data_IF_798730299097
#
_entry.id   IF_798730299097
#
_cell.length_a   1.000
_cell.length_b   1.000
_cell.length_c   1.000
_cell.angle_alpha   90.00
_cell.angle_beta   90.00
_cell.angle_gamma   90.00
#
_symmetry.space_group_name_H-M   'P 1'
#
loop_
_entity.id
_entity.type
_entity.pdbx_description
1 polymer ?
#
# COMPACT_ATOMS: atom_id res chain seq x y z
N UNK A 1 -18.69 20.05 0.11
CA UNK A 1 -18.55 19.98 1.52
C UNK A 1 -17.54 18.72 2.09
N UNK A 2 -16.41 18.94 2.62
CA UNK A 2 -15.38 18.00 2.74
C UNK A 2 -15.84 17.81 4.72
N UNK A 3 -16.07 16.22 4.45
CA UNK A 3 -15.73 15.50 5.99
C UNK A 3 -14.48 15.79 6.64
N UNK A 4 -14.73 16.93 7.79
CA UNK A 4 -13.78 17.05 8.99
C UNK A 4 -13.45 15.32 9.59
N UNK A 5 -12.61 14.64 8.90
CA UNK A 5 -12.44 13.48 9.92
C UNK A 5 -11.18 13.85 10.98
N UNK A 6 -11.67 13.44 12.05
CA UNK A 6 -11.22 13.68 12.97
C UNK A 6 -9.47 13.43 13.50
N UNK A 7 -8.59 13.94 14.18
CA UNK A 7 -7.18 13.90 14.25
C UNK A 7 -6.72 12.55 15.49
N UNK A 8 -8.09 12.09 15.71
CA UNK A 8 -8.08 11.08 17.00
C UNK A 8 -7.08 9.64 16.82
N UNK A 9 -6.88 9.46 15.44
CA UNK A 9 -6.15 8.26 15.81
C UNK A 9 -4.48 8.42 15.90
N UNK A 10 -3.58 9.46 15.49
CA UNK A 10 -2.67 9.72 15.46
C UNK A 10 -1.48 10.85 16.72
N UNK A 11 -2.59 10.85 17.66
CA UNK A 11 -1.96 10.90 19.21
C UNK A 11 -1.97 9.67 19.58
N UNK A 12 -2.77 8.57 19.38
CA UNK A 12 -2.65 7.02 20.07
C UNK A 12 -1.43 6.39 20.16
N UNK A 13 -0.53 7.18 18.77
CA UNK A 13 0.96 6.01 18.74
C UNK A 13 1.70 6.76 19.62
N UNK A 14 1.70 7.60 20.61
CA UNK A 14 2.50 8.10 21.39
C UNK A 14 2.33 7.61 23.11
N UNK A 15 1.35 6.96 23.35
CA UNK A 15 0.10 6.90 24.34
C UNK A 15 0.17 5.63 25.43
N UNK A 16 0.66 4.59 24.80
CA UNK A 16 0.60 3.20 24.87
C UNK A 16 1.56 2.32 25.59
N UNK A 17 3.16 3.20 26.09
CA UNK A 17 4.15 2.47 26.25
C UNK A 17 4.38 2.20 27.16
N UNK A 18 3.43 1.19 28.59
CA UNK A 18 3.50 0.42 29.71
C UNK A 18 3.53 -0.98 29.37
N UNK A 19 4.64 -1.42 29.34
CA UNK A 19 4.56 -3.13 29.40
C UNK A 19 6.36 -3.49 29.97
N UNK A 20 6.41 -3.81 31.18
CA UNK A 20 7.83 -4.32 31.29
C UNK A 20 8.42 -5.63 30.76
N UNK A 21 9.21 -5.08 29.59
CA UNK A 21 9.97 -5.48 29.09
C UNK A 21 11.31 -6.09 29.70
N UNK A 22 11.88 -7.89 29.53
CA UNK A 22 13.19 -7.97 30.10
C UNK A 22 14.13 -7.73 29.04
N UNK A 23 15.24 -7.51 29.04
CA UNK A 23 16.85 -6.90 28.24
C UNK A 23 17.35 -8.26 27.82
N UNK A 24 17.50 -8.27 27.19
CA UNK A 24 18.98 -9.19 26.48
C UNK A 24 19.24 -8.76 25.31
N UNK A 25 20.99 -8.03 25.58
CA UNK A 25 21.37 -7.44 24.25
C UNK A 25 20.99 -6.28 24.27
N UNK A 26 20.22 -5.50 24.81
CA UNK A 26 19.46 -3.43 24.65
C UNK A 26 18.44 -3.81 23.75
N UNK A 27 17.58 -5.28 23.29
CA UNK A 27 16.48 -5.24 22.87
C UNK A 27 15.38 -5.71 23.74
N UNK A 28 14.29 -5.21 23.61
CA UNK A 28 13.12 -5.41 24.49
C UNK A 28 12.77 -6.97 23.54
N UNK A 29 12.68 -7.84 24.32
CA UNK A 29 12.30 -9.24 23.94
C UNK A 29 10.67 -8.71 22.59
N UNK A 30 11.46 -8.41 21.71
CA UNK A 30 10.22 -8.65 20.47
C UNK A 30 9.85 -8.28 19.52
N UNK A 31 9.33 -8.25 18.50
CA UNK A 31 9.45 -7.55 16.74
C UNK A 31 8.57 -6.81 16.38
N UNK A 32 8.28 -5.90 15.50
CA UNK A 32 7.47 -5.08 15.01
C UNK A 32 7.34 -5.85 13.74
N UNK A 33 5.75 -5.53 12.87
CA UNK A 33 6.04 -5.78 11.64
C UNK A 33 5.76 -4.70 11.06
N UNK A 34 5.95 -4.07 9.78
CA UNK A 34 5.93 -2.91 8.81
C UNK A 34 5.56 -3.53 7.52
N UNK A 35 4.51 -3.45 6.49
CA UNK A 35 3.60 -3.71 5.70
C UNK A 35 3.63 -2.61 4.81
N UNK A 36 4.29 -2.79 3.60
CA UNK A 36 3.61 -1.77 2.49
C UNK A 36 3.23 -2.75 1.19
N UNK A 37 1.03 -2.29 1.25
CA UNK A 37 0.84 -2.62 0.48
C UNK A 37 0.33 -2.33 -0.91
N UNK A 38 0.96 -2.52 -2.09
CA UNK A 38 0.63 -1.60 -3.37
C UNK A 38 -0.25 -2.41 -4.08
N UNK A 39 -0.57 -1.71 -5.33
CA UNK A 39 -1.68 -2.37 -5.95
C UNK A 39 -1.03 -3.93 -6.96
N UNK A 40 0.06 -4.19 -6.76
CA UNK A 40 1.01 -4.89 -7.91
C UNK A 40 1.48 -6.08 -6.47
N UNK A 41 2.13 -5.08 -5.49
CA UNK A 41 2.79 -6.59 -4.51
C UNK A 41 2.77 -6.30 -3.18
N UNK A 42 2.91 -6.71 -2.48
CA UNK A 42 2.76 -6.39 -1.21
C UNK A 42 4.38 -6.70 -0.66
N UNK A 43 4.92 -5.87 0.53
CA UNK A 43 5.65 -6.03 1.12
C UNK A 43 5.60 -5.98 2.71
N UNK A 44 6.50 -6.99 3.51
CA UNK A 44 6.26 -7.38 5.02
C UNK A 44 8.15 -7.11 5.27
N UNK A 45 7.87 -6.43 6.30
CA UNK A 45 9.64 -6.19 7.35
C UNK A 45 9.26 -6.69 8.35
N UNK A 46 10.21 -7.27 8.90
CA UNK A 46 9.76 -7.55 10.36
C UNK A 46 11.60 -7.07 10.96
N UNK A 47 11.26 -6.04 11.76
CA UNK A 47 12.58 -5.34 12.87
C UNK A 47 12.25 -5.27 14.53
N UNK A 48 13.77 -5.15 15.04
CA UNK A 48 13.48 -5.50 16.39
C UNK A 48 12.75 -4.64 17.06
N UNK A 49 11.71 -4.66 17.77
CA UNK A 49 11.00 -4.13 18.84
C UNK A 49 12.24 -2.61 19.78
N UNK A 50 12.12 -1.60 20.11
CA UNK A 50 12.51 -1.04 20.37
C UNK A 50 11.91 -0.03 21.72
N UNK A 51 12.58 0.06 22.18
CA UNK A 51 11.66 0.74 23.57
C UNK A 51 11.67 2.55 23.56
N UNK A 52 10.77 2.67 23.76
CA UNK A 52 10.60 4.63 23.71
C UNK A 52 11.42 5.06 24.29
N UNK A 53 12.78 6.04 23.32
CA UNK A 53 13.54 7.06 23.62
C UNK A 53 14.74 6.34 23.48
N UNK A 54 14.91 4.92 22.90
CA UNK A 54 15.98 4.48 22.35
C UNK A 54 16.05 5.57 21.13
N UNK A 55 17.32 5.75 20.51
CA UNK A 55 18.08 5.83 19.56
C UNK A 55 18.10 4.99 18.24
N UNK A 56 17.29 4.88 17.31
CA UNK A 56 17.38 3.88 16.67
C UNK A 56 18.45 3.60 15.58
N UNK A 57 18.97 2.29 15.86
CA UNK A 57 20.14 1.87 15.11
C UNK A 57 20.11 2.54 13.68
N UNK A 58 21.01 3.24 12.59
CA UNK A 58 20.73 3.79 11.11
C UNK A 58 22.37 2.48 10.50
N UNK A 59 22.11 1.28 9.87
CA UNK A 59 20.71 1.59 9.20
C UNK A 59 20.11 0.88 10.19
N UNK A 60 18.68 0.78 10.37
CA UNK A 60 17.69 -0.29 11.04
C UNK A 60 17.64 -1.86 10.46
N UNK A 61 18.15 -3.00 11.74
CA UNK A 61 17.93 -4.10 11.54
C UNK A 61 16.67 -4.51 10.62
N UNK A 62 16.65 -5.19 9.64
CA UNK A 62 16.07 -5.94 9.09
C UNK A 62 15.80 -7.74 9.31
N UNK A 63 14.94 -8.14 10.26
CA UNK A 63 15.44 -9.47 10.94
C UNK A 63 14.38 -10.53 9.92
N UNK A 64 13.62 -9.90 9.16
CA UNK A 64 12.77 -10.65 7.96
C UNK A 64 12.19 -9.93 7.04
N UNK A 65 12.69 -10.60 5.78
CA UNK A 65 11.81 -9.79 4.59
C UNK A 65 11.14 -11.06 3.98
N UNK A 66 9.35 -10.60 3.51
CA UNK A 66 8.95 -11.34 2.47
C UNK A 66 7.94 -10.26 1.25
N UNK A 67 7.96 -10.82 0.61
CA UNK A 67 7.01 -10.12 -0.76
C UNK A 67 5.98 -10.86 -1.25
N UNK A 68 4.65 -10.90 -1.35
CA UNK A 68 3.75 -11.39 -1.79
C UNK A 68 3.09 -10.86 -2.76
N UNK A 69 1.66 -11.36 -3.67
CA UNK A 69 0.94 -10.43 -4.44
C UNK A 69 0.22 -9.21 -3.98
N UNK A 70 -0.37 -8.83 -4.62
CA UNK A 70 -1.62 -7.47 -4.21
C UNK A 70 -2.12 -7.73 -3.14
N UNK A 71 -2.72 -6.59 -2.46
CA UNK A 71 -3.37 -6.42 -1.25
C UNK A 71 -4.54 -5.58 -1.46
N UNK A 72 -4.68 -5.18 -2.90
CA UNK A 72 -5.52 -3.81 -2.81
C UNK A 72 -6.63 -4.77 -3.13
N UNK A 73 -7.70 -4.92 -2.35
CA UNK A 73 -9.18 -5.68 -2.24
C UNK A 73 -9.73 -5.10 -3.40
N UNK A 74 -9.48 -3.91 -3.78
CA UNK A 74 -10.34 -3.44 -5.12
C UNK A 74 -10.09 -3.63 -6.60
N UNK A 75 -8.80 -4.33 -6.33
CA UNK A 75 -8.39 -4.89 -7.73
C UNK A 75 -8.71 -6.51 -7.54
N UNK A 76 -7.80 -7.33 -6.63
CA UNK A 76 -8.26 -8.83 -6.62
C UNK A 76 -9.22 -9.44 -5.61
N UNK A 77 -10.24 -8.67 -5.04
CA UNK A 77 -11.14 -9.00 -4.08
C UNK A 77 -10.34 -9.56 -2.36
N UNK A 78 -11.77 -9.39 -2.07
CA UNK A 78 -11.01 -9.73 -0.68
C UNK A 78 -10.46 -10.70 0.39
N UNK A 79 -10.86 -12.10 -0.30
CA UNK A 79 -9.93 -13.70 -0.23
C UNK A 79 -9.04 -13.46 -0.61
N UNK A 80 -8.43 -12.81 -1.62
CA UNK A 80 -7.19 -12.79 -2.53
C UNK A 80 -6.16 -11.79 -1.56
N UNK A 81 -6.81 -10.69 -1.40
CA UNK A 81 -5.95 -9.61 -0.44
C UNK A 81 -5.98 -10.14 1.17
N UNK A 82 -6.50 -11.00 1.82
CA UNK A 82 -6.28 -11.45 2.73
C UNK A 82 -5.06 -12.36 2.59
N UNK A 83 -5.56 -13.48 2.40
CA UNK A 83 -4.50 -14.97 1.70
C UNK A 83 -2.86 -14.02 1.48
N UNK A 84 -2.92 -12.97 0.55
CA UNK A 84 -1.37 -12.52 0.69
C UNK A 84 -1.08 -11.28 1.64
N UNK A 85 -1.79 -11.29 2.25
CA UNK A 85 -1.55 -10.81 3.65
C UNK A 85 -1.29 -11.98 4.91
N UNK A 86 -1.74 -12.80 5.12
CA UNK A 86 -1.22 -13.95 5.75
C UNK A 86 -0.15 -14.48 5.00
N UNK A 87 0.24 -14.90 3.70
CA UNK A 87 1.30 -15.49 3.00
C UNK A 87 2.76 -14.16 3.60
N UNK A 88 2.63 -12.86 3.03
CA UNK A 88 3.64 -12.19 3.21
C UNK A 88 4.10 -11.99 4.70
N UNK A 89 3.28 -12.21 6.16
CA UNK A 89 3.29 -11.98 6.80
C UNK A 89 3.98 -13.17 7.83
N UNK A 90 3.40 -14.56 7.24
CA UNK A 90 4.00 -15.67 7.72
C UNK A 90 5.46 -15.77 7.42
N UNK A 91 5.64 -15.75 6.08
CA UNK A 91 7.08 -15.72 5.56
C UNK A 91 8.28 -14.66 6.12
N UNK A 92 7.94 -13.75 6.43
CA UNK A 92 8.46 -12.33 7.10
C UNK A 92 8.86 -13.25 8.53
N UNK A 93 8.01 -13.36 9.29
CA UNK A 93 8.07 -14.37 10.86
C UNK A 93 9.48 -15.26 10.46
N UNK A 94 8.52 -16.33 9.53
CA UNK A 94 9.95 -17.28 9.76
C UNK A 94 10.98 -17.41 8.85
N UNK A 95 11.31 -16.26 7.86
CA UNK A 95 12.58 -15.43 8.01
C UNK A 95 13.26 -14.66 9.58
N UNK A 96 12.59 -14.16 10.39
CA UNK A 96 12.99 -13.57 11.13
C UNK A 96 13.21 -14.64 12.66
N UNK A 97 12.58 -15.50 12.08
CA UNK A 97 13.09 -16.61 13.65
C UNK A 97 11.95 -16.21 14.64
N UNK A 98 11.19 -15.31 14.54
CA UNK A 98 10.35 -15.25 15.74
C UNK A 98 8.76 -15.95 15.46
N UNK A 99 7.98 -15.81 16.46
CA UNK A 99 6.61 -16.49 16.54
C UNK A 99 5.52 -14.76 16.29
N UNK A 100 4.41 -15.02 16.03
CA UNK A 100 3.22 -14.08 16.48
C UNK A 100 3.10 -13.74 17.74
N UNK A 101 3.07 -14.60 18.71
CA UNK A 101 3.32 -14.07 20.26
C UNK A 101 4.59 -13.12 20.59
N UNK A 102 5.43 -13.27 20.15
CA UNK A 102 6.74 -12.05 19.86
C UNK A 102 6.45 -10.65 19.45
N UNK A 103 5.36 -10.69 18.79
CA UNK A 103 4.87 -9.42 17.81
C UNK A 103 4.17 -8.59 18.61
N UNK A 104 5.05 -6.76 18.73
CA UNK A 104 4.17 -6.43 19.84
C UNK A 104 3.43 -5.08 18.56
N UNK A 105 3.73 -5.25 17.51
CA UNK A 105 3.12 -4.31 16.96
C UNK A 105 3.01 -4.04 15.19
N UNK A 106 1.95 -4.10 14.45
CA UNK A 106 1.62 -4.47 12.74
C UNK A 106 1.34 -2.75 12.05
N UNK A 107 2.07 -2.76 11.50
CA UNK A 107 2.20 -1.40 10.61
C UNK A 107 1.65 -1.69 9.23
N UNK A 108 0.68 -1.16 8.55
CA UNK A 108 0.59 -1.66 7.59
C UNK A 108 0.08 -0.22 7.04
N UNK A 109 0.46 0.17 5.82
CA UNK A 109 0.13 1.25 4.90
C UNK A 109 -0.58 0.01 3.27
N UNK A 110 -1.64 0.80 2.87
CA UNK A 110 -2.58 -0.37 2.15
C UNK A 110 -3.05 0.93 1.14
N UNK A 111 -2.54 0.49 -0.08
CA UNK A 111 -3.16 0.94 -1.16
C UNK A 111 -5.15 0.41 -1.68
N UNK A 112 -6.05 1.30 -1.39
CA UNK A 112 -7.83 1.30 -1.36
C UNK A 112 -8.53 1.56 -0.24
N UNK A 113 -7.18 1.71 1.31
CA UNK A 113 -7.76 2.41 2.23
C UNK A 113 -8.54 3.55 2.32
N UNK A 114 -9.11 3.77 1.95
CA UNK A 114 -9.51 5.54 1.70
C UNK A 114 -10.73 5.92 2.71
N UNK A 115 -11.58 5.07 3.60
CA UNK A 115 -12.62 5.23 3.97
C UNK A 115 -12.36 4.78 5.74
N UNK A 116 -12.73 5.09 6.96
CA UNK A 116 -12.74 4.14 8.22
C UNK A 116 -13.18 3.12 8.09
N UNK A 117 -14.55 2.53 7.28
CA UNK A 117 -14.64 1.27 7.20
C UNK A 117 -13.77 0.27 6.32
N UNK A 118 -13.17 0.85 5.83
CA UNK A 118 -11.59 -0.06 4.55
C UNK A 118 -10.87 -0.18 6.05
N UNK A 119 -10.47 0.76 6.42
CA UNK A 119 -9.01 0.74 7.69
C UNK A 119 -9.77 -0.37 8.31
N UNK A 120 -11.24 -0.55 9.41
CA UNK A 120 -11.83 -1.01 10.17
C UNK A 120 -11.86 -2.64 9.49
N UNK A 121 -12.26 -2.53 8.79
CA UNK A 121 -12.01 -3.89 8.07
C UNK A 121 -10.72 -5.14 7.53
N UNK A 122 -9.42 -4.28 7.23
CA UNK A 122 -8.43 -4.46 7.42
C UNK A 122 -7.46 -4.65 8.51
N UNK A 123 -7.71 -3.84 9.76
CA UNK A 123 -7.77 -4.07 11.02
C UNK A 123 -8.36 -5.26 11.72
N UNK A 124 -9.94 -5.68 11.39
CA UNK A 124 -10.26 -6.89 11.68
C UNK A 124 -9.13 -8.13 10.61
N UNK A 125 -8.89 -8.45 10.16
CA UNK A 125 -8.28 -9.54 9.15
C UNK A 125 -6.96 -9.67 9.87
N UNK A 126 -6.34 -8.50 10.01
CA UNK A 126 -5.00 -8.57 11.28
C UNK A 126 -5.08 -8.82 12.59
N UNK A 127 -6.50 -8.56 12.97
CA UNK A 127 -7.01 -8.95 14.41
C UNK A 127 -7.20 -10.35 14.47
N UNK A 128 -7.55 -11.09 13.80
CA UNK A 128 -7.56 -12.34 13.63
C UNK A 128 -6.72 -13.10 13.55
N UNK A 129 -5.62 -12.29 13.19
CA UNK A 129 -4.18 -13.32 12.79
C UNK A 129 -3.29 -13.55 13.96
N UNK A 130 -3.28 -12.12 14.66
CA UNK A 130 -2.81 -12.22 15.76
C UNK A 130 -3.47 -12.25 17.09
N UNK A 131 -2.61 -12.27 18.49
CA UNK A 131 -2.61 -12.49 19.95
C UNK A 131 -3.10 -10.72 20.61
N UNK A 132 -4.11 -10.70 21.26
CA UNK A 132 -5.30 -9.37 21.50
C UNK A 132 -3.76 -7.94 21.77
N UNK A 133 -2.64 -8.67 22.45
CA UNK A 133 -1.90 -7.83 22.86
C UNK A 133 -1.05 -7.07 22.32
N UNK A 134 -1.25 -7.51 20.38
CA UNK A 134 -0.53 -6.89 19.38
C UNK A 134 -1.33 -5.59 18.89
N UNK A 135 -0.93 -4.20 18.84
CA UNK A 135 -1.27 -3.41 18.14
C UNK A 135 -1.48 -3.55 16.96
N UNK A 136 -2.21 -2.92 16.43
CA UNK A 136 -2.24 -3.01 14.95
C UNK A 136 -3.08 -1.35 14.35
N UNK A 137 -2.20 -1.07 13.47
CA UNK A 137 -2.21 0.46 12.85
C UNK A 137 -2.42 -0.05 11.19
N UNK A 138 -3.64 0.63 10.79
CA UNK A 138 -3.60 0.45 9.10
C UNK A 138 -3.66 1.74 9.00
N UNK A 139 -3.14 1.77 7.93
CA UNK A 139 -3.08 3.57 7.07
C UNK A 139 -3.41 3.06 5.55
N UNK A 140 -3.55 4.81 4.88
CA UNK A 140 -3.47 4.95 3.48
C UNK A 140 -2.02 4.74 3.45
N UNK A 141 -1.55 3.77 1.98
CA UNK A 141 -0.37 3.77 1.59
C UNK A 141 0.41 5.03 1.59
N UNK A 142 -0.50 6.37 1.10
CA UNK A 142 0.63 7.79 1.12
C UNK A 142 0.66 8.56 2.23
N UNK A 143 0.43 7.79 3.20
CA UNK A 143 0.29 8.26 4.84
C UNK A 143 2.04 7.65 5.07
N UNK A 144 2.09 6.30 4.70
CA UNK A 144 3.35 5.58 4.98
C UNK A 144 4.39 6.21 4.02
N UNK A 145 4.32 6.48 2.56
CA UNK A 145 5.19 6.86 1.81
C UNK A 145 5.39 8.28 1.97
N UNK A 146 4.39 9.33 2.83
CA UNK A 146 4.94 10.52 3.26
C UNK A 146 5.74 10.33 4.59
N UNK A 147 5.47 9.47 5.38
CA UNK A 147 6.12 9.08 6.45
C UNK A 147 7.73 8.60 6.91
N UNK A 148 7.53 7.92 5.63
CA UNK A 148 9.25 7.60 5.67
C UNK A 148 9.99 8.76 4.88
N UNK A 149 9.11 9.09 4.01
CA UNK A 149 10.32 11.02 3.56
C UNK A 149 10.43 11.74 4.69
N UNK A 150 9.64 11.63 5.46
CA UNK A 150 10.20 13.03 6.86
C UNK A 150 10.31 12.37 7.79
N UNK A 151 10.79 10.92 8.31
CA UNK A 151 10.95 10.62 9.60
C UNK A 151 9.43 10.49 10.44
N UNK A 152 8.29 9.80 9.85
CA UNK A 152 7.20 10.02 10.59
C UNK A 152 6.49 11.64 11.40
N UNK A 153 7.16 12.93 10.91
CA UNK A 153 6.44 14.28 11.24
C UNK A 153 5.82 14.24 10.39
N UNK A 154 5.46 14.09 8.96
CA UNK A 154 4.68 14.03 8.21
C UNK A 154 3.97 15.35 7.50
N UNK A 155 4.74 16.29 8.28
CA UNK A 155 4.71 17.71 7.32
C UNK A 155 5.13 17.89 6.07
N UNK A 156 4.36 17.57 4.90
CA UNK A 156 4.99 17.98 3.41
C UNK A 156 3.88 17.54 2.74
N UNK A 157 3.94 16.83 1.71
CA UNK A 157 3.54 16.32 0.50
C UNK A 157 4.07 15.12 -0.17
N UNK A 158 3.33 14.17 -0.69
CA UNK A 158 3.81 12.93 -1.54
C UNK A 158 2.88 13.32 -2.90
N UNK A 159 3.65 12.64 -3.83
CA UNK A 159 2.89 12.39 -5.20
C UNK A 159 3.33 10.92 -5.30
N UNK A 160 2.29 9.77 -5.29
CA UNK A 160 2.48 8.30 -5.44
C UNK A 160 2.01 8.75 -6.97
N UNK A 161 3.07 8.02 -8.08
CA UNK A 161 2.53 7.96 -9.39
C UNK A 161 2.87 6.13 -10.12
N UNK A 162 2.12 5.38 -9.90
CA UNK A 162 1.99 3.78 -9.79
C UNK A 162 1.04 3.15 -10.71
N UNK A 163 0.68 2.24 -10.59
CA UNK A 163 -0.84 1.76 -11.28
C UNK A 163 -2.13 2.64 -11.14
N UNK A 164 -2.18 3.11 -9.97
CA UNK A 164 -2.91 4.61 -10.05
C UNK A 164 -2.50 5.87 -9.34
N UNK A 165 -2.93 7.19 -8.99
CA UNK A 165 -1.87 8.15 -8.50
C UNK A 165 -2.92 8.96 -7.56
N UNK A 166 -2.24 9.29 -6.57
CA UNK A 166 -2.84 10.22 -5.19
C UNK A 166 -1.54 11.17 -4.92
N UNK A 167 -1.96 12.40 -4.88
CA UNK A 167 -1.41 13.63 -4.01
C UNK A 167 -1.38 14.07 -2.64
N UNK A 168 -0.96 13.59 -1.42
CA UNK A 168 -1.72 13.41 -0.33
C UNK A 168 -0.87 14.33 0.29
N UNK A 169 -0.95 15.23 1.69
CA UNK A 169 -0.05 16.12 2.30
C UNK A 169 -0.38 16.66 3.52
N UNK A 170 0.17 17.16 4.56
CA UNK A 170 0.07 17.80 5.76
C UNK A 170 0.63 18.70 5.62
N UNK A 171 -0.12 20.31 6.11
CA UNK A 171 0.77 21.22 6.55
C UNK A 171 1.19 21.47 8.22
N UNK A 172 2.04 22.59 8.67
CA UNK A 172 2.45 22.43 9.61
C UNK A 172 1.69 22.40 11.07
N UNK A 173 -0.01 22.79 10.88
CA UNK A 173 -0.83 23.02 11.52
C UNK A 173 -2.02 21.66 11.46
N UNK A 174 -1.48 20.71 11.14
CA UNK A 174 -1.68 19.34 10.72
C UNK A 174 -3.01 18.95 10.01
N UNK A 175 -3.25 19.92 8.90
CA UNK A 175 -4.83 19.77 8.49
C UNK A 175 -3.79 19.44 6.96
N UNK A 176 -4.54 17.96 6.64
CA UNK A 176 -5.14 17.25 5.75
C UNK A 176 -5.08 18.10 4.18
N UNK A 177 -4.67 17.83 3.00
CA UNK A 177 -4.78 17.65 1.51
C UNK A 177 -4.38 16.70 0.61
N UNK A 178 -5.32 16.17 0.13
CA UNK A 178 -5.50 14.99 -0.81
C UNK A 178 -5.85 15.83 -2.59
N UNK A 179 -5.59 15.10 -3.06
CA UNK A 179 -5.75 15.39 -4.87
C UNK A 179 -5.72 14.20 -5.91
N UNK A 180 -6.84 13.61 -6.51
CA UNK A 180 -6.66 12.07 -7.48
C UNK A 180 -6.54 11.49 -6.51
N UNK A 181 -6.86 9.87 -6.58
CA UNK A 181 -6.65 8.82 -6.04
C UNK A 181 -8.67 8.30 -6.25
N UNK A 182 -9.11 8.67 -7.16
CA UNK A 182 -10.57 8.59 -7.61
C UNK A 182 -10.59 7.37 -8.10
N UNK A 183 -9.45 6.67 -8.46
CA UNK A 183 -8.98 5.53 -9.29
C UNK A 183 -9.52 5.46 -10.71
N UNK A 184 -9.09 4.28 -11.58
CA UNK A 184 -9.09 4.80 -12.79
C UNK A 184 -9.99 5.43 -13.80
N UNK A 185 -11.22 5.53 -13.44
CA UNK A 185 -12.32 5.98 -14.53
C UNK A 185 -12.93 7.70 -13.22
N UNK A 186 -12.52 8.28 -11.95
CA UNK A 186 -12.68 9.07 -11.84
C UNK A 186 -11.39 10.40 -11.31
N UNK A 187 -10.21 9.83 -11.76
CA UNK A 187 -8.70 10.75 -11.36
C UNK A 187 -7.64 10.70 -11.49
N UNK A 188 -7.20 9.01 -11.45
CA UNK A 188 -6.06 8.39 -11.96
C UNK A 188 -4.83 8.61 -13.15
N UNK A 189 -5.84 9.60 -13.85
CA UNK A 189 -4.75 10.12 -15.24
C UNK A 189 -3.36 10.63 -15.75
N UNK A 190 -3.05 10.60 -14.30
CA UNK A 190 -1.67 10.77 -14.49
C UNK A 190 -1.24 9.66 -13.98
N UNK A 191 -1.41 8.64 -13.59
CA UNK A 191 -0.81 7.22 -13.55
C UNK A 191 -0.54 6.06 -14.30
N UNK A 192 0.17 4.94 -14.20
CA UNK A 192 0.17 4.01 -15.54
C UNK A 192 -0.84 3.81 -16.19
N UNK A 193 -2.63 3.34 -15.16
CA UNK A 193 -3.87 3.09 -16.09
C UNK A 193 -3.70 3.99 -16.86
N UNK A 194 -3.92 5.51 -16.31
CA UNK A 194 -4.57 6.79 -17.53
C UNK A 194 -3.47 6.87 -17.90
N UNK A 195 -2.32 6.52 -18.54
CA UNK A 195 -1.32 6.86 -19.36
C UNK A 195 -1.68 5.29 -20.51
N UNK A 196 -1.92 4.34 -20.22
CA UNK A 196 -2.29 3.49 -20.61
C UNK A 196 -3.46 3.51 -21.58
N UNK A 197 -4.64 4.20 -20.54
CA UNK A 197 -5.94 3.96 -21.27
C UNK A 197 -5.79 5.34 -22.17
N UNK A 198 -5.18 6.27 -21.88
CA UNK A 198 -4.84 7.39 -23.30
C UNK A 198 -4.10 6.89 -24.78
N UNK A 199 -3.00 5.91 -24.11
CA UNK A 199 -2.22 5.41 -25.75
C UNK A 199 -3.10 4.44 -26.45
N UNK A 200 -3.92 3.60 -25.67
CA UNK A 200 -5.23 2.37 -26.31
C UNK A 200 -6.24 3.28 -27.19
N UNK A 201 -6.79 4.41 -26.20
CA UNK A 201 -7.95 5.29 -27.45
C UNK A 201 -6.88 6.08 -28.27
N UNK A 202 -5.64 6.20 -28.56
CA UNK A 202 -5.01 6.68 -29.68
C UNK A 202 -5.00 5.85 -30.59
N UNK A 203 -4.49 4.73 -30.31
CA UNK A 203 -4.15 3.36 -30.95
C UNK A 203 -5.68 3.76 -31.48
N UNK A 204 -7.04 3.26 -30.89
CA UNK A 204 -7.85 2.77 -31.70
C UNK A 204 -8.83 4.05 -32.31
N UNK A 205 -8.83 4.88 -32.01
CA UNK A 205 -8.92 6.88 -32.72
C UNK A 205 -7.90 6.30 -34.25
N UNK A 206 -7.02 6.02 -34.08
CA UNK A 206 -5.71 6.52 -35.24
C UNK A 206 -6.23 4.93 -36.61
N UNK A 207 -7.09 4.01 -36.01
CA UNK A 207 -7.08 2.78 -36.71
C UNK A 207 -8.77 2.52 -37.21
N UNK A 208 -9.41 3.65 -36.03
CA UNK A 208 -10.98 3.75 -37.21
C UNK A 208 -11.18 5.75 -37.86
N UNK A 209 -10.24 5.88 -37.75
CA UNK A 209 -9.88 7.42 -38.67
C UNK A 209 -10.05 8.29 -37.64
N UNK A 210 -10.90 8.07 -36.33
CA UNK A 210 -10.93 9.28 -35.15
C UNK A 210 -9.88 10.43 -35.22
N UNK A 211 -8.82 10.00 -35.46
CA UNK A 211 -7.16 10.36 -34.79
C UNK A 211 -6.09 10.44 -35.77
N UNK A 212 -4.97 10.97 -35.51
CA UNK A 212 -3.84 10.60 -35.90
C UNK A 212 -3.34 9.72 -36.49
N UNK A 213 -2.51 8.76 -37.16
CA UNK A 213 -1.64 7.58 -37.26
C UNK A 213 -0.29 7.83 -35.80
N UNK A 214 -0.24 7.10 -35.19
CA UNK A 214 0.25 7.02 -33.92
C UNK A 214 2.09 6.00 -34.33
N UNK A 215 2.51 6.00 -33.99
CA UNK A 215 3.76 5.36 -33.66
C UNK A 215 3.30 4.20 -32.45
N UNK A 216 2.44 4.56 -31.57
CA UNK A 216 1.84 3.51 -30.45
C UNK A 216 0.87 2.17 -31.04
N UNK A 217 0.35 2.31 -32.26
CA UNK A 217 -0.24 1.18 -32.87
C UNK A 217 0.93 -0.32 -32.91
N UNK A 218 1.91 -0.02 -33.68
CA UNK A 218 2.88 -1.05 -33.88
C UNK A 218 3.35 -1.17 -32.41
N UNK A 219 3.76 -0.72 -31.69
CA UNK A 219 4.75 -1.10 -30.21
C UNK A 219 3.91 -1.43 -29.28
N UNK A 220 2.36 -1.36 -29.24
CA UNK A 220 1.13 -1.86 -28.43
C UNK A 220 1.11 -3.23 -29.01
N UNK A 221 0.71 -3.04 -30.10
CA UNK A 221 0.25 -4.63 -30.97
C UNK A 221 1.73 -5.56 -30.69
N UNK A 222 2.58 -5.07 -31.00
CA UNK A 222 3.77 -6.07 -30.68
C UNK A 222 3.95 -6.34 -29.10
N UNK A 223 3.77 -5.38 -28.25
CA UNK A 223 3.95 -5.49 -26.91
C UNK A 223 3.01 -6.40 -26.56
N UNK A 224 1.82 -6.36 -26.93
CA UNK A 224 0.18 -7.57 -26.49
C UNK A 224 0.43 -8.87 -27.66
N UNK A 225 1.55 -8.93 -28.40
CA UNK A 225 1.22 -10.02 -29.24
C UNK A 225 0.08 -10.27 -30.17
N UNK A 226 -0.27 -8.60 -30.52
CA UNK A 226 -1.65 -8.60 -31.45
C UNK A 226 -1.19 -8.18 -32.62
N UNK A 227 -2.23 -8.40 -33.41
CA UNK A 227 -2.13 -8.94 -35.15
C UNK A 227 -2.87 -6.88 -35.77
N UNK A 228 -3.62 -6.49 -34.74
CA UNK A 228 -4.51 -5.42 -35.57
C UNK A 228 -5.08 -5.21 -34.29
N UNK A 229 -5.69 -3.71 -34.58
CA UNK A 229 -6.22 -2.40 -33.49
C UNK A 229 -7.64 -3.33 -33.24
N UNK A 230 -8.14 -4.03 -33.56
CA UNK A 230 -9.83 -4.71 -33.77
C UNK A 230 -9.57 -5.71 -32.23
N UNK A 231 -8.46 -6.52 -32.67
CA UNK A 231 -8.19 -7.50 -31.44
C UNK A 231 -7.75 -6.90 -29.85
N UNK A 232 -7.93 -5.80 -29.78
CA UNK A 232 -7.15 -4.78 -27.76
C UNK A 232 -8.96 -4.95 -27.71
N UNK A 233 -9.89 -4.43 -28.39
CA UNK A 233 -11.27 -4.58 -27.89
C UNK A 233 -11.19 -5.90 -27.48
N UNK A 234 -11.53 -7.07 -27.33
CA UNK A 234 -11.37 -8.15 -26.70
C UNK A 234 -10.30 -8.67 -26.14
N UNK A 235 -8.88 -8.12 -26.12
CA UNK A 235 -7.59 -8.23 -25.12
C UNK A 235 -8.69 -7.10 -23.59
N UNK A 236 -9.23 -6.91 -24.10
CA UNK A 236 -9.34 -5.45 -22.80
C UNK A 236 -10.62 -6.27 -21.92
N UNK A 237 -11.90 -6.38 -22.95
CA UNK A 237 -13.12 -6.37 -22.43
C UNK A 237 -13.48 -7.89 -22.16
N UNK A 238 -13.00 -8.75 -22.80
CA UNK A 238 -12.96 -9.99 -22.41
C UNK A 238 -12.15 -11.16 -22.02
N UNK A 239 -11.25 -10.80 -20.72
CA UNK A 239 -10.66 -11.13 -20.11
C UNK A 239 -11.81 -11.99 -19.01
N UNK A 240 -11.95 -13.18 -19.64
CA UNK A 240 -12.42 -14.29 -18.72
C UNK A 240 -11.43 -14.94 -17.71
N UNK A 241 -11.61 -14.90 -16.73
CA UNK A 241 -10.63 -15.25 -15.97
C UNK A 241 -10.72 -16.98 -16.26
N UNK A 242 -9.67 -17.39 -16.80
CA UNK A 242 -9.18 -18.37 -16.74
C UNK A 242 -7.76 -19.14 -15.76
#
# INVERSE_FOLDING_TARGET
MRNPHSNGNLRKLEADGGGEATEENGFVNGVILGLDGGATSTVCVCVPFFSFGERFPDPLPILGRAVAGCTNRNSVGETAARDSLEQVISEALVQSGFDKSDVRGVCLGVSGVNHPSDQEKIENWIRDMFPSHVKVYVQNDAIVALASGTMGKLHGCVLIAGTGCIAYGFDEDGKEARASGGGPILGDWGSGYGIAAQALTAVIRAHDGRGPQTMLTSTILKALGLSSPDELIGYLLFQTND
#
